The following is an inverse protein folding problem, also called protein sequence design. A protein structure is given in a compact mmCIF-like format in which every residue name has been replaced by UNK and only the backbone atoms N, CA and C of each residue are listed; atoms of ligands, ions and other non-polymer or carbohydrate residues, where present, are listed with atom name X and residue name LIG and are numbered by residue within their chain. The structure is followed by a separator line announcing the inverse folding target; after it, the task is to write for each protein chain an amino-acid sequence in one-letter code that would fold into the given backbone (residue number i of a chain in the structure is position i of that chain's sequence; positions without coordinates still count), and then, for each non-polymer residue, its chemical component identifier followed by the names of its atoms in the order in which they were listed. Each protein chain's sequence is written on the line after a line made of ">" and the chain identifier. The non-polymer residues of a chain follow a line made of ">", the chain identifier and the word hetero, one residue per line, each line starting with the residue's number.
data_IF_513002228404
#
_entry.id   IF_513002228404
#
_cell.length_a   1.000
_cell.length_b   1.000
_cell.length_c   1.000
_cell.angle_alpha   90.00
_cell.angle_beta   90.00
_cell.angle_gamma   90.00
#
_symmetry.space_group_name_H-M   'P 1'
#
loop_
_entity.id
_entity.type
_entity.pdbx_description
1 polymer ?
#
# COMPACT_ATOMS: atom_id res chain seq x y z
N UNK A 1 -29.66 5.61 1.75
CA UNK A 1 -29.02 6.10 3.02
C UNK A 1 -29.56 5.11 4.48
N UNK A 2 -30.86 4.39 4.40
CA UNK A 2 -31.65 3.83 5.32
C UNK A 2 -30.56 2.91 5.87
N UNK A 3 -29.75 2.29 4.64
CA UNK A 3 -28.79 0.68 5.10
C UNK A 3 -27.86 1.11 5.90
N UNK A 4 -26.93 2.50 5.32
CA UNK A 4 -25.93 2.65 6.22
C UNK A 4 -26.38 3.18 8.10
N UNK A 5 -27.43 4.03 7.38
CA UNK A 5 -28.11 4.26 9.42
C UNK A 5 -27.81 3.41 10.93
N UNK A 6 -28.44 2.04 9.66
CA UNK A 6 -28.90 0.62 10.01
C UNK A 6 -27.88 0.03 10.63
N UNK A 7 -26.44 -0.03 9.82
CA UNK A 7 -25.23 -0.34 10.09
C UNK A 7 -24.37 0.15 11.24
N UNK A 8 -24.27 1.67 11.30
CA UNK A 8 -24.31 2.12 12.18
C UNK A 8 -24.78 2.37 13.59
N UNK A 9 -26.27 1.84 14.06
CA UNK A 9 -26.91 1.61 14.61
C UNK A 9 -26.74 0.28 15.70
N UNK A 10 -26.25 -0.92 14.83
CA UNK A 10 -25.78 -2.35 15.29
C UNK A 10 -24.50 -2.07 15.68
N UNK A 11 -23.57 -1.06 15.50
CA UNK A 11 -22.05 -1.07 15.11
C UNK A 11 -22.26 -0.62 16.89
N UNK A 12 -23.05 0.96 16.82
CA UNK A 12 -23.05 1.26 18.10
C UNK A 12 -23.59 0.59 19.68
N UNK A 13 -24.85 -0.08 18.86
CA UNK A 13 -25.48 -1.37 20.32
C UNK A 13 -24.19 -1.91 20.24
N UNK A 14 -23.34 -3.08 19.43
CA UNK A 14 -22.21 -3.92 19.94
C UNK A 14 -21.48 -3.30 20.40
N UNK A 15 -20.51 -2.42 20.20
CA UNK A 15 -19.86 -1.65 20.81
C UNK A 15 -20.24 -1.19 21.91
N UNK A 16 -21.32 -1.30 22.85
CA UNK A 16 -22.09 -0.73 24.28
C UNK A 16 -21.47 -2.05 24.85
N UNK A 17 -21.95 -3.57 24.30
CA UNK A 17 -21.96 -5.12 24.47
C UNK A 17 -20.44 -5.52 24.39
N UNK A 18 -19.52 -5.25 23.53
CA UNK A 18 -18.41 -5.66 23.40
C UNK A 18 -17.46 -5.06 22.81
N UNK A 19 -16.72 -4.09 23.74
CA UNK A 19 -15.33 -3.49 22.90
C UNK A 19 -13.77 -4.20 22.04
N UNK A 20 -14.45 -5.56 22.37
CA UNK A 20 -13.31 -6.32 21.56
C UNK A 20 -12.79 -6.48 20.17
N UNK A 21 -14.48 -6.10 19.52
CA UNK A 21 -13.93 -6.14 18.08
C UNK A 21 -13.71 -4.90 17.41
N UNK A 22 -12.87 -4.30 16.43
CA UNK A 22 -12.40 -3.35 15.15
C UNK A 22 -14.28 -3.30 14.50
N UNK A 23 -14.92 -2.72 14.66
CA UNK A 23 -16.19 -2.49 13.57
C UNK A 23 -15.31 -2.27 12.14
N UNK A 24 -16.05 -2.47 11.42
CA UNK A 24 -15.75 -1.94 9.80
C UNK A 24 -16.97 -2.22 8.86
N UNK A 25 -17.65 -0.90 8.04
CA UNK A 25 -18.20 -1.20 7.24
C UNK A 25 -17.94 -1.37 6.03
N UNK A 26 -18.78 -2.34 5.41
CA UNK A 26 -18.35 -2.55 3.52
C UNK A 26 -19.44 -2.40 3.00
N UNK A 27 -20.04 -1.36 2.10
CA UNK A 27 -20.99 -1.22 1.46
C UNK A 27 -20.48 -1.17 -0.32
N UNK A 28 -21.71 -1.91 -0.78
CA UNK A 28 -21.57 -2.27 -1.93
C UNK A 28 -22.81 -1.87 -2.71
N UNK A 29 -22.80 -1.60 -3.94
CA UNK A 29 -24.02 -0.67 -5.06
C UNK A 29 -23.55 -0.66 -5.97
N UNK A 30 -24.59 -1.36 -7.19
CA UNK A 30 -24.14 -1.11 -8.29
C UNK A 30 -25.07 -0.14 -9.33
N UNK A 31 -25.82 0.56 -8.42
CA UNK A 31 -26.54 2.03 -8.84
C UNK A 31 -26.85 3.02 -7.61
N UNK A 32 -27.43 3.86 -7.90
CA UNK A 32 -28.06 5.58 -7.05
C UNK A 32 -29.19 5.13 -6.26
N UNK A 33 -28.91 6.02 -5.61
CA UNK A 33 -30.17 5.97 -4.36
C UNK A 33 -31.24 6.29 -5.12
N UNK A 34 -32.30 5.32 -4.63
CA UNK A 34 -33.90 5.76 -5.64
C UNK A 34 -35.03 5.85 -5.13
N UNK A 35 -34.46 5.42 -3.31
CA UNK A 35 -35.80 5.53 -1.99
C UNK A 35 -35.11 6.02 -0.85
N UNK A 36 -35.92 6.58 -0.27
CA UNK A 36 -35.84 7.95 0.73
C UNK A 36 -34.70 8.65 0.47
N UNK A 37 -34.28 9.25 1.29
CA UNK A 37 -33.18 9.99 1.03
C UNK A 37 -32.27 9.88 -0.71
N UNK A 38 -32.50 11.27 -1.52
CA UNK A 38 -31.43 10.64 -2.81
C UNK A 38 -31.05 11.53 -3.39
N UNK A 39 -30.41 12.44 -2.27
CA UNK A 39 -29.52 13.51 -2.58
C UNK A 39 -28.22 13.34 -1.30
N UNK A 40 -27.16 13.18 -2.54
CA UNK A 40 -26.11 12.62 -2.26
C UNK A 40 -25.32 13.44 -1.33
N UNK A 41 -25.20 14.96 -1.23
CA UNK A 41 -24.75 15.57 -0.13
C UNK A 41 -25.30 15.60 1.33
N UNK A 42 -26.58 15.40 1.57
CA UNK A 42 -27.18 14.93 2.93
C UNK A 42 -27.12 13.71 3.27
N UNK A 43 -26.99 12.73 2.14
CA UNK A 43 -26.69 11.87 2.60
C UNK A 43 -25.10 11.50 3.37
N UNK A 44 -24.14 12.10 2.76
CA UNK A 44 -22.98 11.90 2.99
C UNK A 44 -22.62 13.15 4.47
N UNK A 45 -23.33 14.31 4.66
CA UNK A 45 -23.25 14.91 5.95
C UNK A 45 -23.64 14.46 6.90
N UNK A 46 -25.04 13.70 6.63
CA UNK A 46 -25.87 12.94 7.60
C UNK A 46 -25.23 11.64 8.21
N UNK A 47 -24.24 10.91 7.46
CA UNK A 47 -23.76 9.64 7.58
C UNK A 47 -22.20 9.65 8.40
N UNK A 48 -21.69 10.79 8.19
CA UNK A 48 -20.21 11.25 8.46
C UNK A 48 -20.59 12.15 9.71
N UNK A 49 -22.31 12.76 10.35
CA UNK A 49 -21.94 12.95 11.43
C UNK A 49 -22.84 12.01 12.25
N UNK A 50 -23.42 11.01 11.80
CA UNK A 50 -23.80 10.19 12.70
C UNK A 50 -22.58 9.07 13.55
N UNK A 51 -21.19 8.57 12.01
CA UNK A 51 -20.50 8.02 12.39
C UNK A 51 -19.39 8.49 12.75
N UNK A 52 -19.23 9.98 13.23
CA UNK A 52 -18.34 11.08 13.85
C UNK A 52 -16.52 10.31 14.11
N UNK A 53 -16.57 9.67 12.48
CA UNK A 53 -15.33 8.99 12.71
C UNK A 53 -14.90 7.98 13.26
N UNK A 54 -15.70 7.32 13.79
CA UNK A 54 -15.45 6.44 14.58
C UNK A 54 -15.28 4.65 13.85
N UNK A 55 -15.95 4.45 12.93
CA UNK A 55 -15.98 3.64 11.98
C UNK A 55 -15.54 3.76 10.30
N UNK A 56 -14.69 2.99 9.90
CA UNK A 56 -14.22 2.94 8.50
C UNK A 56 -15.30 2.59 7.85
N UNK A 57 -15.83 3.26 6.65
CA UNK A 57 -16.66 2.72 5.65
C UNK A 57 -15.80 2.57 4.06
N UNK A 58 -15.99 1.52 3.80
CA UNK A 58 -15.25 1.12 2.63
C UNK A 58 -16.26 0.94 1.86
N UNK A 59 -16.49 1.48 0.40
CA UNK A 59 -17.07 1.22 -0.62
C UNK A 59 -16.93 0.73 -1.63
N UNK A 60 -17.85 0.13 -2.44
CA UNK A 60 -17.49 -0.91 -3.55
C UNK A 60 -18.73 -0.39 -4.92
N UNK A 61 -18.25 0.31 -5.81
CA UNK A 61 -18.81 0.55 -6.85
C UNK A 61 -18.93 -0.70 -8.08
N UNK A 62 -20.29 -1.25 -8.15
CA UNK A 62 -20.25 -2.10 -8.90
C UNK A 62 -21.04 -2.10 -10.62
N UNK A 63 -19.89 -2.01 -11.69
CA UNK A 63 -20.12 -1.53 -12.37
C UNK A 63 -20.76 -0.13 -12.68
N UNK A 64 -21.09 0.23 -14.22
CA UNK A 64 -21.24 1.83 -14.87
C UNK A 64 -22.37 2.68 -14.00
N UNK A 65 -23.46 1.41 -13.20
CA UNK A 65 -24.75 2.30 -12.88
C UNK A 65 -24.50 3.19 -11.25
N UNK A 66 -23.43 2.91 -10.43
CA UNK A 66 -22.77 3.81 -9.34
C UNK A 66 -22.36 4.82 -9.75
N UNK A 67 -22.65 5.99 -8.93
CA UNK A 67 -21.86 7.54 -8.35
C UNK A 67 -20.30 6.79 -7.89
N UNK A 68 -19.51 7.01 -8.50
CA UNK A 68 -18.39 6.89 -8.24
C UNK A 68 -18.00 8.00 -7.29
N UNK A 69 -17.92 8.92 -7.52
CA UNK A 69 -17.39 10.72 -7.01
C UNK A 69 -18.52 10.36 -5.77
N UNK A 70 -19.61 10.14 -5.67
CA UNK A 70 -20.27 9.84 -4.48
C UNK A 70 -19.36 8.51 -3.18
N UNK A 71 -19.49 8.09 -3.42
CA UNK A 71 -19.15 6.49 -2.94
C UNK A 71 -17.19 6.92 -2.47
N UNK A 72 -16.35 7.54 -3.52
CA UNK A 72 -15.12 7.80 -2.95
C UNK A 72 -15.40 9.10 -1.98
N UNK A 73 -15.90 10.21 -1.91
CA UNK A 73 -16.26 11.36 -1.32
C UNK A 73 -16.67 10.64 0.60
N UNK A 74 -17.78 10.02 0.25
CA UNK A 74 -18.65 9.54 1.60
C UNK A 74 -17.71 8.69 2.56
N UNK A 75 -17.00 7.93 1.74
CA UNK A 75 -15.48 6.77 2.36
C UNK A 75 -13.96 7.72 2.88
N UNK A 76 -13.88 8.64 1.64
CA UNK A 76 -12.86 9.85 2.71
C UNK A 76 -13.21 10.65 3.89
N UNK A 77 -14.85 10.97 3.68
CA UNK A 77 -15.37 11.60 4.73
C UNK A 77 -15.39 10.43 6.29
N UNK A 78 -15.49 9.27 5.66
CA UNK A 78 -15.64 8.48 7.03
C UNK A 78 -14.22 7.17 6.78
N UNK A 79 -12.75 7.54 6.76
CA UNK A 79 -12.03 7.24 7.44
C UNK A 79 -11.96 5.91 6.49
N UNK A 80 -12.31 5.63 5.48
CA UNK A 80 -11.93 4.25 4.73
C UNK A 80 -12.15 5.34 3.12
N UNK A 81 -11.79 3.95 2.03
CA UNK A 81 -11.82 4.32 0.45
C UNK A 81 -12.77 3.46 -0.42
N UNK A 82 -12.96 4.22 -1.50
CA UNK A 82 -13.61 3.21 -2.20
C UNK A 82 -13.02 2.43 -3.50
N UNK A 83 -13.53 1.35 -3.86
CA UNK A 83 -13.21 0.59 -5.01
C UNK A 83 -14.16 0.34 -6.24
N UNK A 84 -13.31 0.38 -7.12
CA UNK A 84 -14.60 0.10 -8.61
C UNK A 84 -14.21 -1.24 -9.08
N UNK A 85 -15.84 -2.07 -9.27
CA UNK A 85 -15.99 -3.68 -9.50
C UNK A 85 -16.24 -3.17 -10.69
N UNK A 86 -15.14 -4.22 -12.08
CA UNK A 86 -15.84 -4.35 -13.30
C UNK A 86 -16.55 -5.61 -13.27
N UNK A 87 -17.77 -5.51 -14.45
CA UNK A 87 -18.33 -6.64 -14.41
C UNK A 87 -17.70 -7.33 -15.71
N UNK A 88 -18.03 -8.50 -15.13
CA UNK A 88 -17.38 -9.57 -16.22
C UNK A 88 -16.94 -10.43 -15.19
N UNK A 89 -16.72 -11.89 -15.80
CA UNK A 89 -16.32 -13.35 -15.09
C UNK A 89 -15.58 -12.85 -14.04
N UNK A 90 -14.31 -11.94 -13.32
CA UNK A 90 -13.37 -11.71 -12.57
C UNK A 90 -13.57 -10.82 -11.62
N UNK A 91 -14.86 -10.67 -11.89
CA UNK A 91 -15.76 -9.90 -10.51
C UNK A 91 -15.61 -10.13 -8.97
N UNK A 92 -15.77 -11.65 -8.87
CA UNK A 92 -15.61 -12.38 -7.86
C UNK A 92 -14.07 -12.16 -7.17
N UNK A 93 -13.14 -12.63 -8.08
CA UNK A 93 -11.63 -12.10 -7.96
C UNK A 93 -11.21 -10.78 -7.30
N UNK A 94 -12.23 -9.89 -7.48
CA UNK A 94 -12.00 -8.36 -7.79
C UNK A 94 -12.34 -8.17 -6.01
N UNK A 95 -13.39 -8.29 -6.29
CA UNK A 95 -14.62 -8.58 -4.92
C UNK A 95 -13.16 -9.25 -3.42
N UNK A 96 -12.95 -10.56 -3.98
CA UNK A 96 -11.94 -11.48 -3.24
C UNK A 96 -10.64 -10.37 -2.56
N UNK A 97 -10.05 -9.77 -3.59
CA UNK A 97 -8.64 -9.29 -3.82
C UNK A 97 -9.24 -7.88 -2.42
N UNK A 98 -10.31 -7.78 -2.90
CA UNK A 98 -10.77 -6.36 -1.33
C UNK A 98 -10.70 -7.33 -0.52
N UNK A 99 -11.43 -7.99 -0.19
CA UNK A 99 -12.08 -8.48 0.87
C UNK A 99 -10.40 -8.84 1.86
N UNK A 100 -9.42 -9.44 1.07
CA UNK A 100 -8.34 -9.88 1.87
C UNK A 100 -7.43 -9.09 2.27
N UNK A 101 -7.77 -7.78 1.56
CA UNK A 101 -7.13 -6.40 2.37
C UNK A 101 -7.77 -5.77 3.21
N UNK A 102 -8.39 -6.05 3.83
CA UNK A 102 -9.30 -5.50 5.12
C UNK A 102 -9.89 -6.40 5.63
N UNK A 103 -9.79 -8.02 5.71
CA UNK A 103 -10.09 -9.00 6.65
C UNK A 103 -9.38 -9.22 7.80
N UNK A 104 -8.20 -8.71 8.13
CA UNK A 104 -7.00 -9.33 9.11
C UNK A 104 -6.96 -7.81 9.63
N UNK A 105 -7.86 -6.92 10.77
CA UNK A 105 -7.69 -6.16 11.06
C UNK A 105 -6.43 -6.21 12.55
N UNK A 106 -5.63 -5.44 12.74
CA UNK A 106 -4.03 -5.70 13.48
C UNK A 106 -3.94 -5.00 14.62
N UNK A 107 -4.27 -3.57 14.05
CA UNK A 107 -4.06 -2.34 15.31
C UNK A 107 -5.10 -1.67 14.90
N UNK A 108 -5.67 -1.03 15.47
CA UNK A 108 -6.68 0.03 15.77
C UNK A 108 -6.30 1.32 16.19
N UNK A 109 -6.60 2.57 15.91
CA UNK A 109 -6.24 4.02 16.48
C UNK A 109 -5.01 4.56 16.73
N UNK A 110 -4.42 4.10 15.80
CA UNK A 110 -3.03 3.96 15.48
C UNK A 110 -2.48 5.46 15.01
N UNK A 111 -1.17 5.79 15.56
CA UNK A 111 -1.10 7.58 16.35
C UNK A 111 0.01 7.60 16.53
N UNK A 112 0.60 8.44 15.70
CA UNK A 112 2.27 8.88 15.28
C UNK A 112 2.21 10.53 15.93
N UNK A 113 2.84 10.35 17.32
CA UNK A 113 3.02 11.45 18.16
C UNK A 113 4.59 12.03 17.31
N UNK A 114 4.11 13.30 17.20
CA UNK A 114 5.55 14.18 16.60
C UNK A 114 5.10 15.59 17.21
N UNK A 115 6.14 15.43 18.52
CA UNK A 115 5.72 17.29 19.41
C UNK A 115 6.54 18.41 19.36
N UNK A 116 7.77 18.11 18.68
CA UNK A 116 8.69 18.94 18.28
C UNK A 116 9.65 18.77 16.60
N UNK A 117 10.54 19.98 16.36
CA UNK A 117 11.85 19.32 15.32
C UNK A 117 11.18 18.56 14.17
N UNK A 118 9.02 18.81 13.86
CA UNK A 118 9.35 17.81 12.60
C UNK A 118 7.95 18.83 11.83
N UNK A 119 8.06 19.17 10.29
CA UNK A 119 7.38 20.23 9.92
C UNK A 119 6.88 19.48 8.25
N UNK A 120 5.68 19.72 8.00
CA UNK A 120 5.24 19.17 7.34
C UNK A 120 4.97 17.66 6.88
N UNK A 121 4.49 17.58 8.07
CA UNK A 121 4.17 15.83 8.16
C UNK A 121 2.73 15.17 7.66
N UNK A 122 2.78 14.36 6.98
CA UNK A 122 1.64 13.55 6.30
C UNK A 122 0.97 13.18 7.25
N UNK A 123 -0.29 12.68 7.07
CA UNK A 123 -1.43 11.67 8.13
C UNK A 123 -0.58 11.23 9.12
N UNK A 124 -1.18 11.75 10.20
CA UNK A 124 -0.51 11.03 11.28
C UNK A 124 -1.55 10.14 12.45
N UNK A 125 -2.47 10.00 12.02
CA UNK A 125 -3.47 9.44 12.28
C UNK A 125 -4.32 8.23 11.55
N UNK A 126 -4.08 6.73 12.01
CA UNK A 126 -4.75 5.88 11.05
C UNK A 126 -5.86 4.68 11.50
N UNK A 127 -7.03 4.65 11.49
CA UNK A 127 -7.92 3.97 11.97
C UNK A 127 -7.79 2.79 12.30
N UNK A 128 -7.64 1.77 11.24
CA UNK A 128 -6.97 0.43 11.42
C UNK A 128 -5.74 0.40 10.20
N UNK A 129 -4.96 -0.44 10.93
CA UNK A 129 -3.52 -1.01 10.24
C UNK A 129 -4.10 -2.49 10.05
N UNK A 130 -4.53 -3.45 8.46
CA UNK A 130 -4.28 -4.82 8.31
C UNK A 130 -3.19 -5.07 8.12
N UNK A 131 -3.54 -6.54 7.99
CA UNK A 131 -2.16 -7.66 8.17
C UNK A 131 -1.95 -7.61 6.65
N UNK A 132 -0.64 -7.64 5.82
CA UNK A 132 -0.22 -7.42 5.10
C UNK A 132 0.04 -5.69 4.49
N UNK A 133 -0.55 -4.97 5.44
CA UNK A 133 -0.64 -3.49 4.97
C UNK A 133 0.75 -2.79 5.59
N UNK A 134 1.15 -1.51 4.82
CA UNK A 134 1.80 -1.28 6.07
C UNK A 134 1.17 0.48 6.05
N UNK A 135 1.68 1.71 7.15
CA UNK A 135 1.29 2.66 7.46
C UNK A 135 2.78 3.56 7.49
N UNK A 136 2.78 4.27 6.30
CA UNK A 136 3.87 5.16 5.91
C UNK A 136 3.67 6.72 7.02
N UNK A 137 4.72 7.13 7.32
CA UNK A 137 4.60 8.68 7.87
C UNK A 137 5.86 9.39 7.40
N UNK A 138 5.64 10.39 6.64
CA UNK A 138 6.79 11.33 5.95
C UNK A 138 6.78 12.76 6.79
N UNK A 139 7.47 12.91 6.62
CA UNK A 139 7.80 14.81 7.64
C UNK A 139 9.34 15.61 6.77
N UNK A 140 9.67 16.81 6.98
CA UNK A 140 10.77 17.05 7.27
C UNK A 140 11.15 17.35 9.01
N UNK A 141 12.71 16.60 9.03
CA UNK A 141 12.67 17.16 10.69
C UNK A 141 14.20 18.00 10.84
N UNK A 142 13.48 18.42 11.70
CA UNK A 142 14.91 19.28 12.38
C UNK A 142 16.15 18.42 13.11
N UNK A 143 17.08 19.19 12.65
CA UNK A 143 18.54 18.72 13.46
C UNK A 143 18.46 18.03 15.47
N UNK A 144 18.91 17.04 15.45
CA UNK A 144 18.48 16.23 16.96
C UNK A 144 16.94 16.13 16.85
N UNK A 145 16.42 15.65 16.07
CA UNK A 145 15.06 14.88 16.16
C UNK A 145 15.10 13.32 16.73
N UNK A 146 14.47 12.97 17.51
CA UNK A 146 14.42 12.09 18.23
C UNK A 146 12.92 10.98 17.94
N UNK A 147 12.82 9.65 17.36
CA UNK A 147 11.85 8.76 17.00
C UNK A 147 11.05 8.91 18.11
N UNK A 148 9.85 9.09 18.12
CA UNK A 148 8.77 8.93 19.33
C UNK A 148 7.97 7.72 18.99
N UNK A 149 7.47 7.27 20.46
CA UNK A 149 6.42 6.03 20.72
C UNK A 149 5.29 5.98 20.25
N UNK A 150 4.90 5.35 18.96
CA UNK A 150 3.64 5.11 18.41
C UNK A 150 2.76 4.25 19.27
N UNK A 151 1.49 5.40 19.59
CA UNK A 151 0.37 4.43 20.48
C UNK A 151 -1.04 3.74 19.07
N UNK A 152 -0.99 3.08 19.49
CA UNK A 152 -2.07 1.93 18.88
C UNK A 152 -3.38 0.95 19.95
N UNK A 153 -3.95 0.19 19.32
CA UNK A 153 -5.02 -0.31 20.08
C UNK A 153 -4.70 -2.23 19.27
N UNK A 154 -4.15 -2.77 19.92
CA UNK A 154 -4.06 -4.39 19.35
C UNK A 154 -5.55 -5.09 20.03
N UNK A 155 -5.31 -6.15 19.96
CA UNK A 155 -6.77 -7.60 20.73
C UNK A 155 -7.01 -7.57 22.01
N UNK A 156 -5.76 -7.29 22.41
CA UNK A 156 -5.71 -7.28 24.12
C UNK A 156 -5.67 -6.16 24.60
N UNK A 157 -5.55 -5.07 23.83
CA UNK A 157 -5.81 -3.33 24.65
C UNK A 157 -4.57 -2.76 23.99
N UNK A 158 -4.42 -1.52 24.39
CA UNK A 158 -3.32 -0.45 24.48
C UNK A 158 -1.93 -1.17 24.17
N UNK A 159 -1.49 -0.86 22.80
CA UNK A 159 0.31 -0.95 22.53
C UNK A 159 1.11 -0.07 22.21
N UNK A 160 2.00 0.39 22.82
CA UNK A 160 2.67 1.19 22.89
C UNK A 160 4.18 0.70 21.36
N UNK A 161 4.38 1.35 20.16
CA UNK A 161 5.52 0.24 19.80
C UNK A 161 6.48 1.73 19.53
N UNK A 162 7.89 1.27 19.91
CA UNK A 162 9.14 2.02 20.09
C UNK A 162 9.74 2.17 18.84
N UNK A 163 10.02 2.88 17.87
CA UNK A 163 11.11 2.57 16.74
C UNK A 163 12.49 2.79 17.54
N UNK A 164 13.10 2.29 16.37
CA UNK A 164 14.75 1.90 16.40
C UNK A 164 15.15 3.43 16.78
N UNK A 165 16.14 3.04 17.90
CA UNK A 165 16.91 4.91 17.89
C UNK A 165 17.59 5.70 17.13
N UNK A 166 18.06 4.44 16.20
CA UNK A 166 19.03 5.10 15.31
C UNK A 166 18.52 5.19 14.04
N UNK A 167 18.94 6.83 13.45
CA UNK A 167 18.29 6.79 11.95
C UNK A 167 18.94 6.48 10.98
N UNK A 168 18.59 5.61 10.39
CA UNK A 168 19.51 5.34 8.85
C UNK A 168 19.34 6.41 8.29
N UNK A 169 20.28 6.83 6.86
CA UNK A 169 20.30 7.22 5.92
C UNK A 169 19.42 6.44 5.20
N UNK A 170 18.53 6.22 4.55
CA UNK A 170 18.08 5.43 3.40
C UNK A 170 18.34 5.92 2.09
N UNK A 171 18.88 5.08 0.97
CA UNK A 171 19.18 5.13 -0.30
C UNK A 171 18.24 5.97 -1.25
N UNK A 172 18.34 6.41 -1.72
CA UNK A 172 16.91 7.29 -2.11
C UNK A 172 17.03 8.54 -2.19
N UNK A 173 15.87 9.32 -2.79
CA UNK A 173 15.39 10.70 -2.63
C UNK A 173 13.87 10.44 -1.65
N UNK A 174 14.35 10.43 -0.17
CA UNK A 174 13.01 10.16 1.03
C UNK A 174 12.33 11.84 0.67
N UNK A 175 12.84 13.01 0.37
CA UNK A 175 12.25 13.90 0.01
C UNK A 175 11.47 13.79 -1.24
N UNK A 176 11.28 13.15 -2.13
CA UNK A 176 10.44 12.72 -3.67
C UNK A 176 9.46 11.76 -2.81
N UNK A 177 9.43 10.89 -2.13
CA UNK A 177 8.55 9.73 -1.38
C UNK A 177 8.09 10.90 -0.63
N UNK A 178 8.22 11.80 0.27
CA UNK A 178 7.30 12.52 0.97
C UNK A 178 6.39 13.53 0.04
N UNK A 179 6.96 13.81 -1.12
CA UNK A 179 6.13 14.87 -1.79
C UNK A 179 5.37 14.34 -2.64
N UNK A 180 5.61 13.18 -2.71
CA UNK A 180 4.30 12.06 -3.33
C UNK A 180 3.09 12.05 -2.72
N UNK A 181 3.77 11.07 -1.72
CA UNK A 181 2.54 10.95 -0.01
C UNK A 181 1.89 12.36 -0.06
N UNK A 182 2.48 13.31 0.19
CA UNK A 182 2.42 14.72 0.52
C UNK A 182 0.59 15.42 -0.85
N UNK A 183 1.28 14.94 -1.75
CA UNK A 183 0.42 15.62 -2.82
C UNK A 183 -1.16 14.23 -2.87
N UNK A 184 -0.72 13.62 -2.59
CA UNK A 184 -1.54 12.03 -2.51
C UNK A 184 -2.71 12.50 -1.48
N UNK A 185 -2.15 12.56 -0.58
CA UNK A 185 -2.72 13.65 0.72
C UNK A 185 -4.04 14.68 0.26
N UNK A 186 -3.40 15.63 -0.26
CA UNK A 186 -4.02 17.05 -0.63
C UNK A 186 -4.93 16.39 -1.71
N UNK A 187 -4.70 15.72 -2.82
CA UNK A 187 -6.07 15.04 -3.94
C UNK A 187 -7.03 14.90 -2.98
N UNK A 188 -6.70 13.20 -2.17
CA UNK A 188 -7.74 12.86 -1.18
C UNK A 188 -8.35 14.11 -0.71
N UNK A 189 -7.63 14.60 -0.03
CA UNK A 189 -8.24 15.95 0.50
C UNK A 189 -9.29 17.02 -0.02
N UNK A 190 -8.88 17.06 -1.24
CA UNK A 190 -9.77 17.61 -2.80
C UNK A 190 -10.77 16.79 -3.23
N UNK A 191 -10.94 16.11 -3.21
CA UNK A 191 -12.06 15.04 -3.24
C UNK A 191 -12.90 14.88 -2.51
N UNK A 192 -12.73 15.41 -1.08
CA UNK A 192 -13.51 15.08 -0.29
C UNK A 192 -14.38 16.26 -0.14
N UNK A 193 -13.77 17.62 -0.47
CA UNK A 193 -13.93 18.59 0.10
C UNK A 193 -15.29 19.07 -0.65
N UNK A 194 -15.31 20.33 -0.10
CA UNK A 194 -16.58 21.04 -1.07
C UNK A 194 -16.06 22.00 -1.82
N UNK A 195 -15.31 22.84 -0.87
CA UNK A 195 -14.38 23.77 -1.75
C UNK A 195 -12.83 23.21 -2.48
N UNK A 196 -12.77 23.16 -3.66
CA UNK A 196 -11.36 22.49 -4.20
C UNK A 196 -10.30 23.26 -4.77
N UNK A 197 -10.61 25.15 -4.47
CA UNK A 197 -9.83 25.87 -5.50
C UNK A 197 -8.51 25.98 -5.01
N UNK A 198 -8.30 25.80 -3.21
CA UNK A 198 -7.40 26.18 -2.90
C UNK A 198 -6.66 24.66 -2.55
N UNK A 199 -7.12 23.64 -2.10
CA UNK A 199 -6.32 22.46 -2.46
C UNK A 199 -5.79 22.30 -3.90
N UNK A 200 -6.84 22.28 -5.03
CA UNK A 200 -5.62 22.42 -6.13
C UNK A 200 -4.70 23.29 -6.60
N UNK A 201 -4.60 24.14 -6.14
CA UNK A 201 -3.29 25.10 -6.23
C UNK A 201 -2.11 24.62 -5.70
N UNK A 202 -2.38 24.08 -4.08
CA UNK A 202 -1.26 23.47 -3.30
C UNK A 202 -0.94 22.15 -4.13
N UNK A 203 -1.85 21.22 -4.50
CA UNK A 203 -1.34 20.36 -5.17
C UNK A 203 -0.46 20.55 -6.09
N UNK A 204 -1.33 21.49 -7.56
CA UNK A 204 -0.27 21.91 -8.57
C UNK A 204 0.64 22.68 -7.95
N UNK A 205 1.37 23.19 -7.03
CA UNK A 205 2.64 23.72 -6.48
C UNK A 205 3.71 22.42 -6.16
N UNK A 206 2.68 21.59 -5.53
CA UNK A 206 4.03 20.54 -5.09
C UNK A 206 4.45 19.58 -6.84
N UNK A 207 2.78 19.49 -7.07
CA UNK A 207 3.23 18.60 -8.70
C UNK A 207 4.02 19.32 -9.53
N UNK A 208 4.08 20.55 -9.11
CA UNK A 208 5.17 21.23 -10.65
C UNK A 208 6.42 21.36 -9.94
N UNK A 209 6.75 21.59 -8.35
CA UNK A 209 7.94 21.76 -7.43
C UNK A 209 9.00 20.51 -7.98
N UNK A 210 8.01 19.23 -7.65
CA UNK A 210 8.52 17.75 -8.14
C UNK A 210 8.40 17.01 -8.93
N UNK A 211 8.09 17.61 -10.20
CA UNK A 211 7.58 17.62 -11.98
C UNK A 211 6.57 16.22 -11.66
N UNK A 212 6.11 15.82 -10.66
CA UNK A 212 4.91 14.79 -11.09
C UNK A 212 3.59 15.23 -12.15
N UNK A 213 3.57 14.35 -12.33
CA UNK A 213 2.31 14.39 -13.65
C UNK A 213 1.23 13.94 -12.83
N UNK A 214 0.13 14.65 -12.46
CA UNK A 214 -1.30 14.05 -12.07
C UNK A 214 -2.29 14.82 -12.42
N UNK A 215 -3.58 14.39 -11.78
CA UNK A 215 -4.90 15.21 -11.92
C UNK A 215 -4.94 16.47 -12.36
N UNK A 216 -3.66 17.48 -11.58
CA UNK A 216 -3.76 19.04 -11.61
C UNK A 216 -2.36 19.41 -12.59
N UNK A 217 -1.54 18.59 -13.22
CA UNK A 217 -0.41 18.67 -14.34
C UNK A 217 -0.16 17.82 -15.25
N UNK A 218 0.16 18.38 -16.20
CA UNK A 218 0.65 17.56 -17.37
C UNK A 218 1.85 17.96 -17.92
N UNK A 219 2.53 16.84 -18.91
CA UNK A 219 3.56 16.63 -19.78
C UNK A 219 3.55 16.93 -20.91
N UNK A 220 3.75 18.37 -21.25
CA UNK A 220 3.13 18.50 -22.77
C UNK A 220 4.74 18.49 -23.82
N UNK A 221 4.37 18.03 -24.82
CA UNK A 221 6.26 17.74 -25.34
C UNK A 221 6.14 18.82 -26.79
N UNK A 222 6.88 20.38 -26.88
CA UNK A 222 6.60 21.07 -27.83
C UNK A 222 7.86 20.86 -28.69
N UNK A 223 7.31 20.43 -30.13
CA UNK A 223 8.24 20.42 -31.23
C UNK A 223 8.74 22.27 -31.66
N UNK A 224 10.44 22.08 -31.66
CA UNK A 224 11.03 23.62 -31.82
C UNK A 224 10.26 24.73 -32.25
N UNK A 225 9.81 24.31 -33.46
CA UNK A 225 9.65 25.21 -34.90
C UNK A 225 7.93 25.04 -35.02
N UNK A 226 7.06 24.27 -34.91
CA UNK A 226 5.42 24.22 -35.57
C UNK A 226 4.39 24.88 -34.71
N UNK A 227 4.58 25.19 -32.78
CA UNK A 227 3.65 25.66 -32.15
C UNK A 227 4.21 26.98 -31.14
N UNK A 228 4.05 28.03 -32.12
CA UNK A 228 3.76 29.19 -31.38
C UNK A 228 2.72 30.00 -30.68
N UNK A 229 1.55 29.50 -30.56
CA UNK A 229 0.01 29.64 -30.46
C UNK A 229 -0.97 28.73 -29.35
N UNK A 230 -0.10 27.45 -28.80
CA UNK A 230 -1.21 27.29 -28.17
C UNK A 230 -0.73 26.89 -26.75
N UNK A 231 -2.09 27.03 -25.65
CA UNK A 231 -1.24 26.87 -24.32
C UNK A 231 -0.31 27.60 -23.59
N UNK A 232 -0.58 28.45 -22.62
CA UNK A 232 0.26 29.44 -22.01
C UNK A 232 0.17 28.09 -20.97
N UNK A 233 1.22 27.97 -20.69
CA UNK A 233 1.73 26.48 -19.82
C UNK A 233 2.73 27.69 -18.79
N UNK A 234 1.77 26.94 -17.57
CA UNK A 234 2.99 27.23 -16.40
C UNK A 234 4.49 25.93 -16.37
N UNK A 235 5.32 26.49 -16.50
CA UNK A 235 6.67 25.66 -16.57
C UNK A 235 7.42 25.44 -15.53
N UNK A 236 7.16 24.10 -15.06
CA UNK A 236 8.05 23.47 -13.77
C UNK A 236 9.18 23.84 -13.78
N UNK A 237 9.86 23.91 -14.97
CA UNK A 237 11.57 24.37 -14.92
C UNK A 237 11.62 25.46 -14.77
N UNK A 238 10.99 26.43 -15.10
CA UNK A 238 11.40 28.13 -14.61
C UNK A 238 11.36 28.31 -13.02
N UNK A 239 10.77 27.33 -12.03
CA UNK A 239 10.43 27.85 -10.43
C UNK A 239 11.81 26.60 -9.99
N UNK A 240 13.26 26.38 -10.84
CA UNK A 240 14.19 25.43 -10.46
C UNK A 240 15.04 26.83 -9.78
N UNK A 241 15.16 27.76 -10.35
CA UNK A 241 16.01 29.17 -9.65
C UNK A 241 15.49 29.82 -8.21
N UNK A 242 16.52 28.90 -7.76
CA UNK A 242 17.42 30.09 -6.36
C UNK A 242 17.21 28.62 -4.45
N UNK A 243 18.54 27.35 -4.96
CA UNK A 243 18.80 26.83 -3.72
C UNK A 243 20.30 26.57 -5.10
N UNK A 244 21.66 27.66 -4.16
CA UNK A 244 22.78 26.61 -4.24
C UNK A 244 23.86 27.34 -5.65
N UNK A 245 24.26 29.00 -5.08
CA UNK A 245 25.07 29.21 -5.77
C UNK A 245 26.35 30.05 -5.10
N UNK A 246 27.34 29.58 -5.10
CA UNK A 246 28.68 30.43 -4.13
C UNK A 246 28.80 31.73 -5.12
N UNK A 247 29.00 32.75 -4.54
CA UNK A 247 28.96 33.82 -5.69
C UNK A 247 30.39 34.41 -6.28
N UNK A 248 30.58 34.12 -7.13
CA UNK A 248 31.63 34.31 -7.88
C UNK A 248 31.51 36.08 -8.50
N UNK A 249 32.18 36.84 -8.04
CA UNK A 249 32.59 38.29 -8.13
C UNK A 249 32.65 38.26 -9.60
N UNK A 250 31.57 39.07 -10.91
CA UNK A 250 32.09 39.81 -11.90
C UNK A 250 31.61 40.57 -11.90
N UNK A 251 33.01 42.03 -12.58
CA UNK A 251 32.49 43.06 -12.59
C UNK A 251 31.44 43.56 -13.77
N UNK A 252 30.91 44.86 -13.11
CA UNK A 252 30.23 45.77 -14.28
C UNK A 252 31.24 46.60 -14.88
N UNK A 253 31.17 46.68 -15.85
CA UNK A 253 31.33 48.22 -16.75
C UNK A 253 29.96 49.35 -16.54
N UNK A 254 30.07 50.44 -16.72
CA UNK A 254 28.77 51.10 -16.42
C UNK A 254 28.40 51.99 -17.70
N UNK A 255 26.98 52.36 -16.94
CA UNK A 255 26.25 53.21 -18.25
C UNK A 255 24.63 52.69 -18.39
N UNK A 256 24.17 54.01 -17.80
CA UNK A 256 22.83 54.00 -18.45
C UNK A 256 21.69 54.03 -17.16
N UNK A 257 21.37 55.62 -16.92
CA UNK A 257 20.25 55.80 -16.31
C UNK A 257 19.13 56.00 -17.36
N UNK A 258 18.07 54.95 -16.85
CA UNK A 258 16.94 56.31 -16.90
C UNK A 258 15.74 55.65 -15.86
N UNK A 259 15.09 56.57 -15.52
CA UNK A 259 14.08 56.50 -14.30
C UNK A 259 12.66 56.15 -14.59
N UNK A 260 12.03 55.05 -13.52
CA UNK A 260 10.83 54.94 -13.25
C UNK A 260 10.02 55.13 -14.27
N UNK A 261 8.61 54.62 -14.05
CA UNK A 261 7.39 55.19 -14.29
C UNK A 261 6.86 53.73 -14.25
N UNK A 262 5.45 53.22 -13.37
CA UNK A 262 4.56 53.20 -13.18
C UNK A 262 3.44 53.23 -13.49
N UNK A 263 2.17 52.79 -14.42
CA UNK A 263 0.88 52.80 -14.27
C UNK A 263 0.34 51.96 -13.90
N UNK A 264 -0.84 51.76 -13.04
CA UNK A 264 -2.27 51.37 -12.81
C UNK A 264 -2.94 51.81 -13.73
N UNK A 265 -3.61 51.13 -14.11
CA UNK A 265 -5.36 51.06 -14.58
C UNK A 265 -5.59 49.83 -15.09
N UNK A 266 -6.90 49.26 -14.51
CA UNK A 266 -7.97 49.68 -15.01
C UNK A 266 -9.09 48.62 -16.02
N UNK A 267 -9.52 47.53 -16.30
CA UNK A 267 -10.02 47.85 -16.95
C UNK A 267 -10.70 46.10 -17.70
N UNK A 268 -11.68 46.05 -17.17
CA UNK A 268 -12.69 45.02 -17.64
C UNK A 268 -13.89 45.51 -18.28
N UNK A 269 -14.54 44.37 -19.13
CA UNK A 269 -14.83 43.16 -20.19
C UNK A 269 -14.66 43.56 -21.24
N UNK A 270 -14.44 42.31 -22.20
CA UNK A 270 -14.75 42.01 -23.46
C UNK A 270 -15.29 41.19 -23.77
N UNK A 271 -16.56 40.56 -23.90
CA UNK A 271 -17.13 39.17 -24.29
C UNK A 271 -16.79 39.32 -25.62
N UNK A 272 -15.92 37.77 -26.13
CA UNK A 272 -16.51 37.17 -27.51
C UNK A 272 -16.63 35.80 -27.07
N UNK A 273 -18.53 35.63 -27.68
CA UNK A 273 -18.37 34.21 -27.73
C UNK A 273 -18.29 34.23 -29.42
N UNK A 274 -18.22 32.80 -29.41
CA UNK A 274 -18.75 31.44 -30.52
C UNK A 274 -18.05 30.29 -30.88
N UNK A 275 -18.31 29.59 -30.66
CA UNK A 275 -17.89 28.84 -32.02
C UNK A 275 -17.25 27.27 -31.43
N UNK A 276 -17.91 26.35 -30.85
CA UNK A 276 -17.69 24.73 -30.53
C UNK A 276 -16.75 23.86 -30.59
N UNK A 277 -16.29 23.16 -30.51
CA UNK A 277 -16.61 21.73 -30.43
C UNK A 277 -16.32 20.64 -28.91
N UNK A 278 -17.58 20.76 -28.71
CA UNK A 278 -18.16 19.24 -28.28
C UNK A 278 -17.59 18.12 -28.55
N UNK A 279 -16.26 17.74 -28.33
CA UNK A 279 -15.60 16.67 -28.36
C UNK A 279 -15.97 15.91 -27.15
N UNK A 280 -17.02 14.59 -26.63
CA UNK A 280 -17.33 14.03 -25.86
C UNK A 280 -15.80 13.54 -25.08
N UNK A 281 -15.58 14.02 -23.78
CA UNK A 281 -14.49 14.02 -22.89
C UNK A 281 -14.95 12.57 -22.77
N UNK A 282 -13.79 11.60 -23.32
CA UNK A 282 -13.88 9.89 -23.24
C UNK A 282 -12.75 9.86 -21.93
N UNK A 283 -13.90 8.74 -20.77
CA UNK A 283 -13.31 8.75 -19.50
C UNK A 283 -12.29 8.02 -19.64
N UNK A 284 -10.86 8.52 -19.63
CA UNK A 284 -9.48 8.33 -19.07
C UNK A 284 -9.98 6.56 -18.14
N UNK A 285 -9.11 6.05 -18.89
CA UNK A 285 -8.93 4.54 -17.78
C UNK A 285 -8.95 4.90 -16.24
N UNK A 286 -9.23 4.85 -15.47
CA UNK A 286 -8.91 4.47 -13.73
C UNK A 286 -7.83 4.10 -14.39
N UNK A 287 -6.72 4.44 -13.87
CA UNK A 287 -5.56 3.88 -13.65
C UNK A 287 -5.77 3.35 -11.90
N UNK A 288 -6.31 1.91 -12.34
CA UNK A 288 -5.94 0.90 -11.32
C UNK A 288 -4.79 0.70 -10.84
N UNK A 289 -4.54 1.02 -9.47
CA UNK A 289 -2.82 1.36 -8.88
C UNK A 289 -1.92 0.33 -9.43
N UNK A 290 -1.26 0.23 -10.55
CA UNK A 290 -0.15 -0.63 -10.91
C UNK A 290 0.83 0.45 -10.24
N UNK A 291 1.43 -0.01 -8.89
CA UNK A 291 2.23 0.41 -7.98
C UNK A 291 3.58 0.11 -9.04
N UNK A 292 4.23 0.84 -9.57
CA UNK A 292 5.64 0.53 -9.92
C UNK A 292 7.23 1.76 -8.53
N UNK A 293 6.17 0.37 -7.68
CA UNK A 293 7.38 0.13 -7.23
C UNK A 293 8.04 -0.84 -7.79
N UNK A 294 9.56 -0.69 -7.64
CA UNK A 294 10.51 -1.97 -8.17
C UNK A 294 9.92 -2.87 -7.51
N UNK A 295 9.79 -4.30 -8.90
CA UNK A 295 9.41 -5.36 -8.75
C UNK A 295 10.13 -5.90 -7.52
N UNK A 296 9.03 -6.38 -6.22
CA UNK A 296 9.39 -7.32 -5.52
C UNK A 296 10.28 -8.32 -6.13
N UNK A 297 11.80 -8.63 -5.26
CA UNK A 297 12.46 -9.88 -5.74
C UNK A 297 10.78 -10.64 -5.22
N UNK A 298 10.57 -12.44 -5.97
CA UNK A 298 9.76 -12.75 -5.59
C UNK A 298 10.12 -13.57 -4.29
N UNK A 299 9.55 -12.61 -3.38
CA UNK A 299 10.22 -13.47 -2.08
C UNK A 299 8.56 -13.93 -1.93
N UNK A 300 8.54 -15.16 -2.20
CA UNK A 300 7.53 -16.39 -2.03
C UNK A 300 7.78 -16.10 -0.37
N UNK A 301 6.25 -15.67 0.18
CA UNK A 301 6.41 -15.88 1.70
C UNK A 301 5.86 -17.24 2.18
N UNK A 302 7.39 -17.92 1.70
CA UNK A 302 7.89 -19.49 2.81
C UNK A 302 7.89 -18.80 3.94
N UNK A 303 6.25 -19.15 4.86
CA UNK A 303 6.64 -19.10 6.52
C UNK A 303 7.86 -18.94 7.08
N UNK A 304 8.34 -18.36 7.45
CA UNK A 304 9.75 -18.20 8.08
C UNK A 304 9.59 -18.83 9.56
N UNK A 305 9.42 -20.45 9.68
CA UNK A 305 9.26 -21.05 10.68
C UNK A 305 11.21 -21.45 10.87
N UNK A 306 11.39 -20.61 11.92
CA UNK A 306 12.55 -20.74 12.72
C UNK A 306 12.20 -22.24 13.10
N UNK A 307 12.81 -22.97 13.24
CA UNK A 307 13.24 -24.23 14.05
C UNK A 307 13.88 -23.99 15.16
N UNK A 308 13.31 -24.57 16.37
CA UNK A 308 13.56 -24.89 17.40
C UNK A 308 14.65 -25.55 17.56
N UNK A 309 16.24 -25.22 17.87
CA UNK A 309 16.80 -26.34 18.31
C UNK A 309 16.66 -27.32 19.47
N UNK A 310 16.71 -28.33 19.28
CA UNK A 310 16.96 -29.62 20.16
C UNK A 310 17.90 -30.37 20.34
N UNK A 311 19.15 -30.28 21.18
CA UNK A 311 20.12 -31.14 20.84
C UNK A 311 20.10 -32.53 20.75
N UNK A 312 19.98 -33.04 21.05
CA UNK A 312 19.41 -34.73 21.33
C UNK A 312 19.71 -35.53 20.49
N UNK A 313 19.58 -35.42 19.02
CA UNK A 313 19.24 -36.55 17.56
C UNK A 313 20.91 -36.78 16.95
N UNK A 314 21.44 -37.74 17.10
CA UNK A 314 22.89 -37.65 16.29
C UNK A 314 22.68 -37.62 14.78
N UNK A 315 23.14 -37.50 14.38
CA UNK A 315 23.25 -37.32 12.84
C UNK A 315 23.18 -38.81 12.37
N UNK A 316 24.08 -39.43 13.00
CA UNK A 316 24.26 -41.22 12.90
C UNK A 316 22.98 -41.95 12.24
N UNK A 317 21.96 -41.28 13.22
CA UNK A 317 20.36 -42.31 13.00
C UNK A 317 19.81 -41.64 11.85
N UNK A 318 20.41 -40.82 10.62
CA UNK A 318 20.03 -40.85 9.41
C UNK A 318 21.01 -41.97 8.56
N UNK A 319 22.28 -42.22 8.75
CA UNK A 319 23.00 -43.16 8.37
C UNK A 319 22.76 -44.39 8.13
N UNK A 320 22.06 -44.97 9.37
CA UNK A 320 21.35 -46.15 9.90
C UNK A 320 20.25 -46.70 8.90
N UNK A 321 19.44 -45.17 8.73
CA UNK A 321 18.41 -45.92 7.88
C UNK A 321 17.97 -45.40 6.81
N UNK A 322 18.59 -44.47 6.01
CA UNK A 322 18.90 -44.13 4.66
C UNK A 322 20.12 -44.72 4.18
N UNK A 323 20.45 -45.39 3.44
CA UNK A 323 21.67 -46.19 3.50
C UNK A 323 22.51 -45.57 2.24
N UNK A 324 21.79 -45.41 1.26
CA UNK A 324 21.66 -44.02 -0.35
C UNK A 324 22.42 -42.82 -0.43
N UNK A 325 21.52 -42.33 1.21
CA UNK A 325 22.14 -40.94 1.70
C UNK A 325 23.47 -40.45 2.19
N UNK A 326 23.96 -41.51 2.81
CA UNK A 326 25.13 -41.59 3.62
C UNK A 326 26.48 -41.31 2.71
N UNK A 327 26.15 -41.53 1.52
CA UNK A 327 27.61 -41.12 0.52
C UNK A 327 27.54 -39.75 0.39
N UNK A 328 26.04 -39.41 0.44
CA UNK A 328 25.86 -38.27 0.41
C UNK A 328 26.14 -36.46 1.04
N UNK A 329 26.04 -37.09 2.77
CA UNK A 329 26.12 -36.58 3.93
C UNK A 329 27.42 -36.42 4.25
N UNK A 330 27.57 -34.74 4.15
CA UNK A 330 29.12 -34.16 4.63
C UNK A 330 29.15 -34.25 6.01
N UNK A 331 30.30 -34.39 6.56
CA UNK A 331 30.03 -34.29 8.39
C UNK A 331 30.01 -33.10 9.00
N UNK A 332 30.00 -32.00 8.27
CA UNK A 332 29.53 -30.66 8.71
C UNK A 332 27.65 -30.85 8.84
N UNK A 333 27.42 -31.79 8.59
CA UNK A 333 25.60 -32.42 8.71
C UNK A 333 25.25 -31.69 7.19
N UNK A 334 25.38 -31.53 6.69
CA UNK A 334 25.08 -30.59 4.85
C UNK A 334 24.62 -31.98 3.60
N UNK A 335 24.21 -32.46 3.25
CA UNK A 335 23.80 -33.11 1.95
C UNK A 335 23.40 -32.73 0.82
N UNK A 336 24.56 -33.34 0.09
CA UNK A 336 24.65 -32.65 -1.80
C UNK A 336 24.17 -33.39 -2.78
N UNK A 337 23.03 -33.13 -3.44
CA UNK A 337 22.09 -33.98 -4.28
C UNK A 337 22.54 -33.25 -5.84
N UNK A 338 22.48 -33.99 -6.78
CA UNK A 338 22.59 -33.85 -8.10
C UNK A 338 21.87 -31.95 -8.74
N UNK A 339 20.88 -31.53 -7.64
CA UNK A 339 19.78 -30.48 -7.93
C UNK A 339 20.36 -29.26 -7.09
N UNK A 340 20.97 -29.39 -5.95
CA UNK A 340 21.60 -28.23 -4.44
C UNK A 340 22.22 -29.12 -3.50
N UNK A 341 22.81 -28.42 -2.54
CA UNK A 341 23.01 -28.63 -1.29
C UNK A 341 22.32 -28.07 -0.35
N UNK A 342 21.92 -28.82 0.18
CA UNK A 342 20.77 -28.74 1.38
C UNK A 342 21.19 -29.37 3.36
N UNK A 343 21.00 -28.66 3.89
CA UNK A 343 20.96 -28.88 5.29
C UNK A 343 20.26 -30.25 5.76
N UNK A 344 20.44 -31.17 6.63
CA UNK A 344 19.76 -32.51 7.20
C UNK A 344 18.58 -32.17 7.81
N UNK A 345 18.47 -30.91 8.00
CA UNK A 345 17.78 -30.72 9.16
C UNK A 345 17.53 -31.63 10.71
N UNK A 346 18.23 -32.44 11.02
CA UNK A 346 18.40 -33.04 11.64
C UNK A 346 18.37 -32.49 13.39
N UNK A 347 17.39 -32.87 13.90
CA UNK A 347 17.45 -32.18 15.35
C UNK A 347 16.80 -30.97 15.59
N UNK A 348 15.93 -30.71 14.50
CA UNK A 348 14.97 -29.22 13.96
C UNK A 348 13.55 -30.11 14.18
N UNK A 349 13.07 -29.21 14.81
CA UNK A 349 11.47 -29.03 14.84
C UNK A 349 10.46 -28.18 13.57
N UNK A 350 9.57 -28.52 12.62
CA UNK A 350 8.62 -27.32 11.94
C UNK A 350 7.30 -27.55 12.88
N UNK A 351 7.28 -26.13 13.54
CA UNK A 351 5.82 -25.47 13.91
C UNK A 351 4.70 -25.64 13.11
N UNK A 352 5.00 -25.45 11.68
CA UNK A 352 3.96 -25.21 10.29
C UNK A 352 4.67 -25.75 9.83
N UNK A 353 3.94 -26.58 9.07
CA UNK A 353 4.32 -27.68 8.03
C UNK A 353 3.93 -26.52 6.88
N UNK A 354 4.29 -26.19 5.95
CA UNK A 354 3.93 -25.17 4.52
C UNK A 354 3.30 -26.16 3.62
N UNK A 355 2.47 -25.36 2.57
CA UNK A 355 1.88 -25.74 1.93
C UNK A 355 2.62 -25.90 0.81
N UNK A 356 2.88 -27.20 -0.04
CA UNK A 356 3.26 -27.92 -1.67
C UNK A 356 2.38 -27.52 -2.10
N UNK A 357 3.04 -26.70 -3.70
CA UNK A 357 1.83 -26.79 -4.73
C UNK A 357 2.03 -27.48 -5.78
N UNK A 358 3.32 -27.90 -5.53
CA UNK A 358 3.98 -29.17 -6.00
C UNK A 358 3.67 -30.56 -5.36
N UNK A 359 2.91 -31.96 -5.75
CA UNK A 359 2.98 -33.28 -5.83
C UNK A 359 2.46 -33.68 -7.12
N UNK A 360 3.70 -34.29 -7.34
CA UNK A 360 3.12 -35.42 -8.98
C UNK A 360 2.69 -36.58 -8.43
N UNK A 361 1.17 -36.47 -7.69
CA UNK A 361 -0.36 -36.91 -7.64
C UNK A 361 -0.99 -36.17 -7.83
N UNK A 362 -1.27 -34.95 -8.14
CA UNK A 362 -2.30 -33.67 -8.68
C UNK A 362 -3.00 -33.40 -7.32
N UNK A 363 -2.55 -33.60 -5.62
CA UNK A 363 -2.97 -33.76 -4.80
C UNK A 363 -2.26 -32.59 -3.98
N UNK A 364 -2.71 -31.02 -3.26
CA UNK A 364 -1.95 -30.47 -2.61
C UNK A 364 -1.29 -31.35 -1.31
N UNK A 365 -0.01 -31.48 -0.90
CA UNK A 365 0.42 -31.97 0.16
C UNK A 365 0.90 -30.66 1.30
N UNK A 366 1.82 -30.91 2.35
CA UNK A 366 2.24 -30.26 3.33
C UNK A 366 3.82 -30.54 3.37
N UNK A 367 4.91 -29.64 3.66
CA UNK A 367 6.46 -30.20 3.61
C UNK A 367 6.77 -30.29 4.93
N UNK A 368 7.73 -31.22 4.90
CA UNK A 368 8.01 -32.10 6.18
C UNK A 368 9.54 -32.20 6.37
N UNK A 369 10.07 -32.16 7.22
CA UNK A 369 11.74 -32.46 7.31
C UNK A 369 11.66 -34.10 7.46
N UNK A 370 12.74 -34.34 6.82
CA UNK A 370 12.87 -36.21 6.38
C UNK A 370 12.90 -36.75 7.43
N UNK A 371 12.91 -36.98 8.65
CA UNK A 371 12.93 -37.64 9.48
C UNK A 371 11.41 -38.16 9.81
N UNK A 372 10.60 -36.79 9.70
CA UNK A 372 9.09 -36.78 9.61
C UNK A 372 8.42 -37.20 8.75
N UNK A 373 8.81 -37.63 7.66
CA UNK A 373 8.31 -38.58 6.25
C UNK A 373 7.46 -39.78 6.86
N UNK A 374 5.92 -39.91 6.77
CA UNK A 374 5.38 -41.05 6.87
C UNK A 374 5.58 -42.18 5.96
N UNK A 375 6.71 -41.45 4.56
CA UNK A 375 7.20 -42.49 3.79
C UNK A 375 8.17 -43.03 3.85
N UNK A 376 8.84 -43.00 4.88
CA UNK A 376 10.72 -42.70 5.26
C UNK A 376 10.88 -44.13 4.75
N UNK A 377 10.38 -45.57 5.04
CA UNK A 377 10.88 -46.36 4.32
C UNK A 377 10.84 -47.20 2.77
N UNK A 378 10.04 -46.26 1.69
CA UNK A 378 9.63 -45.89 0.65
C UNK A 378 11.07 -45.73 -0.32
N UNK A 379 11.73 -44.39 0.42
CA UNK A 379 12.60 -44.00 -0.41
C UNK A 379 13.98 -44.51 -0.03
N UNK A 380 13.87 -45.47 -1.24
CA UNK A 380 14.89 -46.68 -1.45
C UNK A 380 16.09 -45.93 -2.23
N UNK A 381 15.81 -45.13 -3.24
CA UNK A 381 17.01 -44.50 -4.33
C UNK A 381 16.61 -42.44 -3.82
N UNK A 382 17.69 -42.47 -4.88
CA UNK A 382 17.80 -40.54 -4.80
C UNK A 382 16.59 -40.44 -6.30
N UNK A 383 16.64 -41.06 -7.19
CA UNK A 383 15.27 -40.61 -7.83
C UNK A 383 13.82 -40.87 -7.40
N UNK A 384 13.61 -41.97 -6.76
CA UNK A 384 12.62 -41.68 -6.01
C UNK A 384 12.12 -40.67 -4.80
N UNK A 385 13.75 -40.26 -4.29
CA UNK A 385 13.47 -39.15 -3.33
C UNK A 385 13.25 -37.82 -3.85
N UNK A 386 13.68 -37.37 -5.65
CA UNK A 386 13.15 -36.64 -6.50
C UNK A 386 11.89 -36.38 -6.83
N UNK A 387 11.23 -37.38 -6.94
CA UNK A 387 9.86 -37.12 -7.19
C UNK A 387 8.81 -36.70 -5.81
N UNK A 388 9.55 -36.93 -4.42
CA UNK A 388 8.89 -36.50 -3.12
C UNK A 388 9.58 -35.30 -2.73
N UNK A 389 10.58 -34.42 -3.58
CA UNK A 389 11.50 -33.15 -2.67
C UNK A 389 10.82 -32.26 -2.48
N UNK A 390 10.98 -31.82 -1.15
CA UNK A 390 10.61 -30.14 -1.53
C UNK A 390 11.31 -29.08 -0.68
N UNK A 391 11.37 -28.13 -1.31
CA UNK A 391 12.10 -26.86 -1.48
C UNK A 391 11.48 -26.35 -0.36
N UNK A 392 12.55 -26.40 0.79
CA UNK A 392 12.35 -26.07 1.99
C UNK A 392 13.56 -25.24 2.81
N UNK A 393 14.06 -23.53 2.16
CA UNK A 393 14.57 -22.86 2.37
C UNK A 393 16.16 -23.57 3.27
N UNK A 394 16.43 -24.08 2.07
CA UNK A 394 18.03 -25.02 2.52
C UNK A 394 18.12 -26.26 3.16
N UNK A 395 16.87 -26.80 3.89
CA UNK A 395 16.66 -27.80 4.38
C UNK A 395 15.99 -29.01 3.54
N UNK A 396 16.88 -30.25 3.63
CA UNK A 396 15.84 -31.40 3.22
C UNK A 396 14.74 -31.80 3.76
N UNK A 397 13.87 -31.71 3.05
CA UNK A 397 12.50 -31.70 2.98
C UNK A 397 11.45 -33.10 1.90
N UNK A 398 10.69 -33.43 2.69
CA UNK A 398 9.88 -34.00 1.81
C UNK A 398 8.16 -33.48 1.49
N UNK A 399 7.47 -33.89 0.68
CA UNK A 399 5.79 -33.52 0.63
C UNK A 399 5.04 -34.80 1.60
N UNK A 400 4.37 -34.38 2.48
CA UNK A 400 3.27 -35.42 3.02
C UNK A 400 1.97 -35.08 2.74
N UNK A 401 1.18 -36.09 1.99
CA UNK A 401 -0.33 -35.70 2.08
C UNK A 401 -0.83 -35.15 3.45
N UNK A 402 -1.87 -34.42 2.96
CA UNK A 402 -2.35 -33.88 4.01
C UNK A 402 -3.39 -34.89 4.34
N UNK A 403 -3.99 -35.34 5.57
CA UNK A 403 -4.83 -36.01 6.45
C UNK A 403 -5.82 -35.47 5.78
N UNK A 404 -7.08 -36.23 5.45
CA UNK A 404 -8.14 -35.75 4.90
C UNK A 404 -9.07 -35.41 6.62
N UNK A 405 -9.03 -34.16 7.41
CA UNK A 405 -9.97 -34.49 8.36
C UNK A 405 -11.41 -34.28 8.14
#
# INVERSE_FOLDING_TARGET
>A
MDALKTALTIINKNHEESKRNQPIIVFLTDGEATSGETNNENIISTITELNSGKTPLFSLSFGDGADRSFLQKISLKNNGFARHIYEGADASLQLEEFYKSISSPLLSDVKFKYVDKVKEVTKTRYPILFHGGEIVVAGQIDPGFAPQPIEAKGFEGPVILTPPKEITAAPGSLERLWAYLTLKQILERRDAAENKTELTKEALDIALKYSFVSDVSSLVVVKPNETSKAVETEDASKQRQDFGGIPYYKSFPAGGLRSAVRPLSLGSPLAFGAGGFASPMAPMPDFAEEILLSTPATYDATTTVEPIYNPNIPIDTLKSNLTWLGPLLHENGTITLPWGTYKSGVGEILNIRPDCAKSVLGSPGSCTLLQQCEFYSSLTDIEKFKEHFCDLKDMLACVAPKARG
#
